data_IF_663958019288
#
_entry.id   IF_663958019288
#
_cell.length_a   1.000
_cell.length_b   1.000
_cell.length_c   1.000
_cell.angle_alpha   90.00
_cell.angle_beta   90.00
_cell.angle_gamma   90.00
#
_symmetry.space_group_name_H-M   'P 1'
#
loop_
_entity.id
_entity.type
_entity.pdbx_description
1 polymer ?
#
# COMPACT_ATOMS: atom_id res chain seq x y z
N UNK A 1 -1.21 22.64 -9.63
CA UNK A 1 -1.07 22.33 -10.70
C UNK A 1 0.12 21.69 -11.67
N UNK A 2 1.21 22.09 -10.99
CA UNK A 2 2.54 22.05 -11.42
C UNK A 2 3.09 20.66 -11.65
N UNK A 3 2.72 19.81 -10.88
CA UNK A 3 3.21 18.42 -10.54
C UNK A 3 2.74 17.29 -11.61
N UNK A 4 1.75 17.44 -11.86
CA UNK A 4 0.91 16.56 -12.34
C UNK A 4 1.21 16.05 -13.90
N UNK A 5 1.81 17.03 -14.67
CA UNK A 5 2.21 16.81 -16.45
C UNK A 5 3.66 15.58 -16.05
N UNK A 6 4.10 15.49 -14.96
CA UNK A 6 5.41 14.38 -14.73
C UNK A 6 4.81 13.19 -14.41
N UNK A 7 3.93 12.81 -14.00
CA UNK A 7 3.17 11.54 -13.31
C UNK A 7 3.04 10.93 -14.57
N UNK A 8 2.79 11.03 -15.44
CA UNK A 8 3.16 9.64 -17.06
C UNK A 8 4.74 9.36 -17.01
N UNK A 9 5.67 10.40 -16.74
CA UNK A 9 6.68 9.54 -16.46
C UNK A 9 7.68 9.25 -15.37
N UNK A 10 6.97 9.30 -14.06
CA UNK A 10 6.97 9.02 -13.11
C UNK A 10 6.65 7.51 -12.99
N UNK A 11 7.55 6.64 -12.54
CA UNK A 11 7.40 5.53 -12.04
C UNK A 11 7.34 4.70 -10.52
N UNK A 12 8.07 5.84 -9.64
CA UNK A 12 8.40 5.78 -8.28
C UNK A 12 7.84 7.04 -7.60
N UNK A 13 6.55 7.07 -6.66
CA UNK A 13 6.41 7.55 -5.86
C UNK A 13 6.52 7.58 -4.63
N UNK A 14 7.65 8.75 -3.96
CA UNK A 14 7.69 9.04 -2.42
C UNK A 14 6.93 9.63 -1.85
N UNK A 15 6.62 9.70 -0.86
CA UNK A 15 5.15 10.30 -0.18
C UNK A 15 5.58 10.94 1.08
N UNK A 16 5.67 12.04 1.41
CA UNK A 16 6.12 12.10 3.12
C UNK A 16 5.22 11.99 3.28
N UNK A 17 3.53 12.88 3.15
CA UNK A 17 2.72 12.98 3.78
C UNK A 17 1.66 13.07 3.15
N UNK A 18 0.40 12.02 3.09
CA UNK A 18 -1.05 12.44 2.56
C UNK A 18 -2.06 13.15 3.04
N UNK A 19 -1.63 14.19 3.76
CA UNK A 19 -3.10 14.91 4.90
C UNK A 19 -3.78 15.44 3.61
N UNK A 20 -4.75 14.43 3.86
CA UNK A 20 -6.31 14.68 2.93
C UNK A 20 -7.32 14.93 4.14
N UNK A 21 -7.08 16.58 3.99
CA UNK A 21 -7.88 17.63 4.11
C UNK A 21 -9.13 17.39 4.91
N UNK A 22 -10.05 16.72 4.17
CA UNK A 22 -11.23 16.04 4.59
C UNK A 22 -11.55 15.01 4.32
N UNK A 23 -11.64 13.98 5.28
CA UNK A 23 -12.50 12.86 5.58
C UNK A 23 -13.95 13.36 5.07
N UNK A 24 -14.03 13.11 3.72
CA UNK A 24 -15.53 14.02 3.08
C UNK A 24 -16.02 13.17 1.59
N UNK A 25 -17.14 13.17 1.09
CA UNK A 25 -17.29 12.74 -0.57
C UNK A 25 -16.61 13.56 -1.12
N UNK A 26 -15.67 12.91 -2.01
CA UNK A 26 -15.28 13.44 -3.23
C UNK A 26 -16.19 14.59 -3.65
N UNK A 27 -15.90 15.08 -4.20
CA UNK A 27 -16.56 16.16 -5.65
C UNK A 27 -16.36 15.23 -6.48
N UNK A 28 -17.72 15.56 -7.48
CA UNK A 28 -17.52 14.94 -8.51
C UNK A 28 -16.43 15.46 -9.83
N UNK A 29 -16.25 16.60 -9.58
CA UNK A 29 -14.77 16.90 -10.60
C UNK A 29 -13.30 16.63 -9.32
N UNK A 30 -13.46 16.22 -8.31
CA UNK A 30 -12.22 15.38 -8.26
C UNK A 30 -12.47 14.08 -8.14
N UNK A 31 -13.42 13.19 -8.19
CA UNK A 31 -13.52 11.52 -8.78
C UNK A 31 -13.11 11.51 -10.44
N UNK A 32 -13.44 12.98 -10.96
CA UNK A 32 -13.05 12.73 -12.47
C UNK A 32 -11.47 13.37 -12.48
N UNK A 33 -11.25 13.93 -11.93
CA UNK A 33 -9.63 14.09 -11.73
C UNK A 33 -8.79 13.20 -11.35
N UNK A 34 -9.47 12.50 -10.11
CA UNK A 34 -9.04 10.74 -10.02
C UNK A 34 -8.48 9.96 -10.87
N UNK A 35 -10.00 9.87 -11.76
CA UNK A 35 -10.17 9.16 -12.73
C UNK A 35 -8.87 9.20 -13.73
N UNK A 36 -9.33 10.91 -14.29
CA UNK A 36 -7.92 10.82 -15.13
C UNK A 36 -6.61 10.72 -14.91
N UNK A 37 -6.00 11.26 -13.22
CA UNK A 37 -4.38 10.80 -12.96
C UNK A 37 -4.28 9.03 -13.00
N UNK A 38 -5.48 8.41 -12.70
CA UNK A 38 -5.46 6.87 -12.56
C UNK A 38 -5.41 6.33 -13.94
N UNK A 39 -5.75 6.40 -14.93
CA UNK A 39 -5.70 6.73 -16.46
C UNK A 39 -3.88 6.81 -17.13
N UNK A 40 -3.19 7.21 -16.72
CA UNK A 40 -2.22 8.47 -17.27
C UNK A 40 -0.89 7.79 -16.52
N UNK A 41 -1.36 7.66 -15.15
CA UNK A 41 -0.02 7.53 -14.32
C UNK A 41 0.67 5.87 -14.57
N UNK A 42 1.65 5.67 -14.93
CA UNK A 42 2.56 4.13 -14.97
C UNK A 42 3.23 4.27 -13.18
N UNK A 43 2.68 4.82 -12.59
CA UNK A 43 3.09 4.72 -10.89
C UNK A 43 3.08 2.97 -10.38
N UNK A 44 4.72 2.31 -10.47
CA UNK A 44 4.48 1.00 -9.70
C UNK A 44 5.22 0.67 -8.56
N UNK A 45 6.05 1.91 -8.11
CA UNK A 45 6.00 1.71 -6.85
C UNK A 45 5.74 2.82 -5.92
N UNK A 46 5.27 2.64 -4.83
CA UNK A 46 5.08 3.38 -3.73
C UNK A 46 5.57 3.43 -2.35
N UNK A 47 5.87 4.27 -1.83
CA UNK A 47 7.12 4.31 -0.42
C UNK A 47 6.56 5.40 0.27
N UNK A 48 6.01 5.03 1.32
CA UNK A 48 5.26 5.92 2.26
C UNK A 48 5.93 6.20 3.67
N UNK A 49 6.89 7.56 3.66
CA UNK A 49 8.00 7.81 4.78
C UNK A 49 7.26 8.17 5.99
N UNK A 50 6.16 8.19 6.23
CA UNK A 50 5.53 8.55 7.42
C UNK A 50 4.36 7.27 7.52
N UNK A 51 3.78 7.34 8.70
CA UNK A 51 2.42 6.62 8.82
C UNK A 51 1.55 6.57 7.94
N UNK A 52 0.60 5.79 7.59
CA UNK A 52 -0.14 5.81 6.53
C UNK A 52 -1.11 5.30 7.39
N UNK A 53 -1.89 6.04 6.93
CA UNK A 53 -3.58 5.86 7.56
C UNK A 53 -4.47 5.05 6.53
N UNK A 54 -5.64 4.35 6.92
CA UNK A 54 -6.14 3.07 5.58
C UNK A 54 -6.76 4.29 4.50
N UNK A 55 -7.33 5.17 5.01
CA UNK A 55 -7.83 6.29 3.85
C UNK A 55 -6.74 6.41 3.21
N UNK A 56 -5.47 6.92 3.20
CA UNK A 56 -4.47 7.40 2.64
C UNK A 56 -4.13 6.28 1.01
N UNK A 57 -4.30 4.96 2.25
CA UNK A 57 -3.83 3.24 1.24
C UNK A 57 -4.99 3.06 0.30
N UNK A 58 -6.08 3.47 0.53
CA UNK A 58 -7.42 3.14 -0.62
C UNK A 58 -7.08 3.85 -1.41
N UNK A 59 -7.15 5.66 -1.28
CA UNK A 59 -7.15 6.42 -2.47
C UNK A 59 -5.94 6.88 -3.35
N UNK A 60 -4.72 6.33 -2.31
CA UNK A 60 -3.77 5.54 -3.55
C UNK A 60 -4.31 4.18 -4.46
N UNK A 61 -4.70 3.40 -3.69
CA UNK A 61 -5.17 2.23 -5.01
C UNK A 61 -5.65 2.47 -5.72
N UNK A 62 -6.53 3.83 -5.53
CA UNK A 62 -7.74 4.25 -6.73
C UNK A 62 -6.86 4.99 -7.86
N UNK A 63 -5.95 5.58 -7.11
CA UNK A 63 -4.90 6.76 -8.52
C UNK A 63 -3.86 6.07 -8.68
N UNK A 64 -2.99 5.17 -8.78
CA UNK A 64 -2.22 4.31 -9.22
C UNK A 64 -2.48 2.62 -9.10
N UNK A 65 -3.59 2.67 -10.09
CA UNK A 65 -4.06 1.04 -10.52
C UNK A 65 -3.06 0.07 -10.49
N UNK A 66 -1.72 0.47 -11.34
CA UNK A 66 -0.84 -0.34 -10.99
C UNK A 66 0.47 -1.01 -10.45
N UNK A 67 0.50 -0.30 -9.17
CA UNK A 67 0.93 -0.56 -7.76
C UNK A 67 1.34 -1.73 -7.85
N UNK A 68 2.57 -2.19 -7.71
CA UNK A 68 2.99 -3.69 -8.06
C UNK A 68 4.02 -4.40 -6.83
N UNK A 69 4.47 -3.07 -6.17
CA UNK A 69 5.73 -2.09 -5.33
C UNK A 69 4.88 -1.06 -3.71
N UNK A 70 4.46 -1.99 -2.53
CA UNK A 70 4.02 -0.77 -2.02
C UNK A 70 4.92 -0.95 -0.69
N UNK A 71 5.71 0.16 0.09
CA UNK A 71 6.12 0.12 1.08
C UNK A 71 5.75 1.17 2.10
N UNK A 72 5.91 0.90 3.01
CA UNK A 72 4.95 1.35 4.36
C UNK A 72 5.90 1.81 5.71
N UNK A 73 6.47 2.65 5.89
CA UNK A 73 6.83 3.01 7.31
C UNK A 73 5.50 2.77 8.39
N UNK A 74 6.08 1.60 9.39
CA UNK A 74 5.41 1.23 10.56
C UNK A 74 5.51 1.67 12.06
N UNK A 75 5.17 2.14 12.77
CA UNK A 75 5.42 2.18 14.32
C UNK A 75 6.10 1.28 14.96
N UNK A 76 5.15 0.54 14.56
CA UNK A 76 4.99 -0.68 15.67
C UNK A 76 4.31 -2.39 15.01
N UNK A 77 4.56 -3.39 15.42
CA UNK A 77 4.06 -4.56 14.82
C UNK A 77 2.19 -4.55 14.59
N UNK A 78 1.76 -3.98 15.62
CA UNK A 78 -0.02 -3.19 15.48
C UNK A 78 -0.26 -2.95 14.60
N UNK A 79 0.52 -2.21 14.32
CA UNK A 79 0.05 -1.08 12.85
C UNK A 79 0.73 -1.83 11.50
N UNK A 80 1.45 -2.47 11.38
CA UNK A 80 1.63 -3.31 10.51
C UNK A 80 0.67 -4.73 10.13
N UNK A 81 0.27 -5.13 11.67
CA UNK A 81 -1.22 -6.32 11.39
C UNK A 81 -2.15 -5.61 10.73
N UNK A 82 -2.63 -4.60 11.32
CA UNK A 82 -3.49 -4.04 10.98
C UNK A 82 -4.01 -3.55 8.80
N UNK A 83 -2.31 -2.98 8.79
CA UNK A 83 -2.74 -2.55 7.55
C UNK A 83 -2.31 -3.80 6.37
N UNK A 84 -1.65 -5.22 7.06
CA UNK A 84 -1.94 -6.38 6.84
C UNK A 84 -3.06 -6.70 6.36
N UNK A 85 -3.99 -6.82 6.71
CA UNK A 85 -5.35 -7.20 7.08
C UNK A 85 -6.37 -6.23 6.04
N UNK A 86 -5.96 -5.07 6.14
CA UNK A 86 -7.01 -4.60 5.49
C UNK A 86 -6.25 -4.37 3.78
N UNK A 87 -5.05 -4.48 3.27
CA UNK A 87 -4.49 -4.47 2.36
C UNK A 87 -4.77 -6.10 1.41
N UNK A 88 -4.59 -6.94 2.17
CA UNK A 88 -5.02 -8.20 1.71
C UNK A 88 -6.35 -8.34 1.42
N UNK A 89 -7.00 -7.66 2.66
CA UNK A 89 -8.56 -8.04 2.41
C UNK A 89 -9.17 -6.97 0.67
N UNK A 90 -8.76 -6.18 0.90
CA UNK A 90 -8.87 -5.16 -0.40
C UNK A 90 -8.48 -6.07 -1.77
N UNK A 91 -7.06 -6.41 -1.77
CA UNK A 91 -6.95 -7.70 -2.75
C UNK A 91 -7.67 -8.71 -2.70
N UNK A 92 -8.10 -9.32 -1.88
CA UNK A 92 -8.90 -10.38 -1.95
C UNK A 92 -10.29 -9.90 -2.99
N UNK A 93 -10.63 -8.76 -2.79
CA UNK A 93 -11.70 -8.41 -3.70
C UNK A 93 -11.66 -7.97 -4.83
N UNK A 94 -10.32 -7.35 -5.22
CA UNK A 94 -10.27 -7.25 -6.97
C UNK A 94 -9.38 -8.11 -7.20
N UNK A 95 -9.96 -8.87 -8.35
CA UNK A 95 -9.37 -10.17 -9.35
C UNK A 95 -8.39 -9.66 -10.35
N UNK A 96 -7.79 -8.20 -9.86
CA UNK A 96 -6.55 -7.96 -10.80
C UNK A 96 -5.65 -7.17 -10.22
N UNK A 97 -5.35 -7.29 -8.63
CA UNK A 97 -4.66 -6.50 -8.30
C UNK A 97 -3.45 -7.02 -8.90
N UNK A 98 -2.29 -5.93 -8.62
CA UNK A 98 -0.85 -5.63 -9.57
C UNK A 98 -0.02 -5.72 -8.62
N UNK A 99 -0.97 -5.86 -7.19
CA UNK A 99 0.31 -5.87 -6.06
C UNK A 99 1.01 -6.87 -6.10
N UNK A 100 2.30 -7.00 -5.89
CA UNK A 100 3.60 -8.26 -6.03
C UNK A 100 4.53 -8.13 -4.56
N UNK A 101 4.89 -6.85 -4.23
CA UNK A 101 4.99 -6.77 -3.19
C UNK A 101 4.96 -6.06 -2.46
N UNK A 102 5.01 -6.01 -1.01
CA UNK A 102 3.99 -5.97 0.00
C UNK A 102 5.48 -4.93 1.09
N UNK A 103 6.14 -3.94 1.78
CA UNK A 103 7.18 -3.87 2.12
C UNK A 103 6.85 -3.17 3.52
N UNK A 104 6.73 -3.26 4.89
CA UNK A 104 6.61 -2.86 6.24
C UNK A 104 8.11 -2.69 6.75
N UNK A 105 8.58 -1.44 6.50
CA UNK A 105 9.67 -0.80 7.84
C UNK A 105 8.96 -0.59 9.04
N UNK A 106 9.52 -1.60 10.04
CA UNK A 106 9.29 -1.81 11.17
C UNK A 106 10.45 -1.91 12.22
N UNK A 107 10.70 -0.63 13.04
CA UNK A 107 12.29 0.04 13.25
C UNK A 107 12.45 -1.82 14.48
N UNK A 108 11.80 -2.33 15.29
CA UNK A 108 12.06 -3.88 16.32
C UNK A 108 11.38 -4.80 15.24
N UNK A 109 11.55 -4.90 14.33
CA UNK A 109 11.28 -5.95 13.22
C UNK A 109 11.79 -7.11 13.67
N UNK A 110 11.64 -8.21 14.09
CA UNK A 110 12.31 -9.31 14.13
C UNK A 110 11.21 -10.73 13.80
N UNK A 111 12.27 -12.21 13.74
CA UNK A 111 11.26 -12.92 13.00
C UNK A 111 10.22 -13.72 13.53
N UNK A 112 10.17 -13.49 14.92
CA UNK A 112 8.51 -13.73 15.28
C UNK A 112 7.54 -12.93 15.12
N UNK A 113 7.75 -11.62 14.24
CA UNK A 113 6.64 -11.24 14.18
C UNK A 113 6.07 -11.47 12.24
N UNK A 114 7.25 -11.95 11.77
CA UNK A 114 6.88 -12.88 10.47
C UNK A 114 6.16 -14.13 10.64
N UNK A 115 6.14 -14.90 11.83
CA UNK A 115 5.69 -15.82 12.16
C UNK A 115 3.58 -15.34 12.74
N UNK A 116 3.61 -14.66 13.23
CA UNK A 116 2.56 -14.07 13.80
C UNK A 116 1.92 -13.39 12.67
N UNK A 117 2.55 -12.66 11.45
CA UNK A 117 1.65 -12.26 10.60
C UNK A 117 1.49 -13.47 9.61
N UNK A 118 2.11 -14.62 9.16
CA UNK A 118 1.75 -15.35 8.17
C UNK A 118 0.26 -16.19 9.10
N UNK A 119 0.80 -16.74 10.92
CA UNK A 119 -0.65 -17.22 11.57
C UNK A 119 -2.19 -16.10 11.45
N UNK A 120 -1.91 -14.59 11.64
CA UNK A 120 -3.26 -14.19 11.40
C UNK A 120 -3.68 -14.29 9.97
N UNK A 121 -2.57 -13.89 8.93
CA UNK A 121 -3.43 -14.52 7.48
C UNK A 121 -3.93 -15.98 7.37
N UNK A 122 -3.31 -16.74 7.48
CA UNK A 122 -3.93 -17.87 7.75
C UNK A 122 -5.26 -18.11 8.28
N UNK A 123 -5.47 -17.70 9.58
CA UNK A 123 -6.76 -17.39 10.22
C UNK A 123 -7.64 -16.69 9.60
N UNK A 124 -7.84 -15.64 9.20
CA UNK A 124 -8.38 -14.47 8.57
C UNK A 124 -8.72 -14.93 6.94
N UNK A 125 -7.96 -16.54 6.42
CA UNK A 125 -8.32 -16.83 5.21
C UNK A 125 -7.93 -15.83 4.06
N UNK A 126 -6.96 -15.37 4.65
CA UNK A 126 -6.29 -14.45 3.60
C UNK A 126 -5.09 -14.96 2.90
N UNK A 127 -5.55 -16.15 2.38
CA UNK A 127 -4.30 -16.59 2.00
C UNK A 127 -3.81 -16.43 0.20
N UNK A 128 -2.65 -15.92 -0.19
CA UNK A 128 -2.98 -15.72 -1.66
C UNK A 128 -1.41 -16.86 -1.63
N UNK A 129 -0.86 -17.19 -3.21
CA UNK A 129 0.59 -17.72 -3.09
C UNK A 129 1.63 -16.52 -3.14
N UNK A 130 2.02 -16.11 -1.55
CA UNK A 130 2.78 -15.47 -1.17
C UNK A 130 3.92 -16.33 -0.50
N UNK A 131 5.09 -15.19 -0.30
CA UNK A 131 6.08 -15.44 0.79
C UNK A 131 6.44 -14.04 1.85
N UNK A 132 7.18 -14.46 3.27
CA UNK A 132 6.65 -13.75 4.09
C UNK A 132 8.56 -14.01 4.79
N UNK A 133 9.24 -12.29 4.21
CA UNK A 133 10.56 -12.59 4.94
C UNK A 133 11.31 -11.26 5.59
N UNK A 134 12.01 -11.56 6.62
CA UNK A 134 12.44 -10.30 8.00
C UNK A 134 13.91 -9.79 6.82
N UNK A 135 14.12 -8.97 7.22
CA UNK A 135 15.46 -8.18 6.36
C UNK A 135 16.04 -7.37 6.91
N UNK A 136 16.55 -6.96 8.06
CA UNK A 136 16.69 -6.10 9.11
C UNK A 136 15.72 -5.81 9.39
N UNK A 137 15.39 -4.63 9.66
CA UNK A 137 13.90 -3.23 9.98
C UNK A 137 13.07 -3.40 9.37
N UNK A 138 13.10 -4.76 7.98
CA UNK A 138 11.92 -4.44 7.26
C UNK A 138 11.02 -6.16 7.41
N UNK A 139 9.87 -5.99 7.00
CA UNK A 139 9.18 -7.27 6.64
C UNK A 139 8.64 -7.10 5.87
N UNK A 140 8.71 -8.69 4.55
CA UNK A 140 8.21 -8.42 3.11
C UNK A 140 7.23 -9.52 2.61
N UNK A 141 6.25 -9.20 2.67
CA UNK A 141 5.21 -10.00 2.05
C UNK A 141 5.44 -10.00 0.14
N UNK A 142 5.69 -11.28 -0.46
CA UNK A 142 5.91 -11.03 -1.68
C UNK A 142 4.92 -12.33 -2.47
N UNK A 143 4.00 -12.03 -3.69
CA UNK A 143 3.54 -12.85 -3.97
C UNK A 143 4.45 -13.55 -5.39
N UNK A 144 3.90 -14.69 -5.52
CA UNK A 144 4.46 -15.40 -6.32
C UNK A 144 3.63 -15.16 -8.00
#
# INVERSE_FOLDING_TARGET
MEILHLLPEVNTLKIGSLRISQPGCLSNEEIEFLCFLSNKNQITKICLENLAEIEELYMLALICPLINHLQIECVNYIHAELLTEFILTQIKDVSNSSLRLLCFSIPEAHDEMCEKLEKMIDIENLRFDFMIKHVMDKIYLQWK
#
